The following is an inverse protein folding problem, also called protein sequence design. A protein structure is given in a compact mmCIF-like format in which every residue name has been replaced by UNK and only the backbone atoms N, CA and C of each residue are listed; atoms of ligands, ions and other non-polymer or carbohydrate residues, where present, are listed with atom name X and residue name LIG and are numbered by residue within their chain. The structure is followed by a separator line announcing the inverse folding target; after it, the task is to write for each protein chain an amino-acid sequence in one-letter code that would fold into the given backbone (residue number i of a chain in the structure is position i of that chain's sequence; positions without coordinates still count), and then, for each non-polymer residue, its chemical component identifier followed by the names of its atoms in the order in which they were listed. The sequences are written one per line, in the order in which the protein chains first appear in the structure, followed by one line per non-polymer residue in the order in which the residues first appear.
data_IF_620058024324
#
_entry.id   IF_620058024324
#
_cell.length_a   1.000
_cell.length_b   1.000
_cell.length_c   1.000
_cell.angle_alpha   90.00
_cell.angle_beta   90.00
_cell.angle_gamma   90.00
#
_symmetry.space_group_name_H-M   'P 1'
#
loop_
_entity.id
_entity.type
_entity.pdbx_description
1 polymer ?
#
# COMPACT_ATOMS: atom_id res chain seq x y z
N UNK A 1 -4.20 10.78 36.94
CA UNK A 1 -3.76 11.87 36.00
C UNK A 1 -1.92 10.89 35.51
N UNK A 2 -2.16 10.13 34.55
CA UNK A 2 -1.57 10.49 33.16
C UNK A 2 -2.01 9.54 31.93
N UNK A 3 -2.40 9.85 30.92
CA UNK A 3 -3.33 9.51 29.97
C UNK A 3 -2.36 9.89 29.03
N UNK A 4 -1.66 8.21 28.37
CA UNK A 4 -1.12 8.61 27.38
C UNK A 4 -1.98 7.60 26.09
N UNK A 5 -2.37 8.56 25.07
CA UNK A 5 -2.85 8.35 23.98
C UNK A 5 -2.05 7.46 23.31
N UNK A 6 -2.74 6.51 22.39
CA UNK A 6 -2.21 5.84 21.42
C UNK A 6 -2.44 6.04 20.24
N UNK A 7 -2.04 7.13 19.74
CA UNK A 7 -1.94 7.65 18.47
C UNK A 7 -1.45 6.30 17.26
N UNK A 8 -2.64 5.82 17.16
CA UNK A 8 -2.99 4.91 15.83
C UNK A 8 -2.05 5.94 14.59
N UNK A 9 -1.35 5.55 13.91
CA UNK A 9 0.18 5.96 12.65
C UNK A 9 -0.69 4.85 11.82
N UNK A 10 -2.26 5.53 10.89
CA UNK A 10 -2.62 5.50 9.77
C UNK A 10 -1.27 5.64 9.03
N UNK A 11 -0.69 4.86 8.43
CA UNK A 11 -0.01 4.92 7.24
C UNK A 11 -0.66 4.70 5.68
N UNK A 12 -0.58 5.95 5.69
CA UNK A 12 -1.02 6.42 4.01
C UNK A 12 -0.52 6.10 2.79
N UNK A 13 -0.73 4.81 2.79
CA UNK A 13 -0.66 4.04 1.23
C UNK A 13 -1.29 4.54 0.15
N UNK A 14 -0.14 5.41 -0.37
CA UNK A 14 -0.34 6.49 -1.79
C UNK A 14 0.19 5.38 -2.57
N UNK A 15 -0.82 4.76 -3.24
CA UNK A 15 -0.96 3.23 -4.46
C UNK A 15 -0.10 4.35 -5.58
N UNK A 16 1.09 4.65 -6.26
CA UNK A 16 1.29 4.90 -7.42
C UNK A 16 1.17 3.45 -8.48
N UNK A 17 -0.33 3.81 -9.13
CA UNK A 17 -0.43 2.84 -10.29
C UNK A 17 0.25 2.79 -11.60
N UNK A 18 0.97 1.94 -11.50
CA UNK A 18 1.61 1.76 -13.09
C UNK A 18 1.21 0.91 -13.29
N UNK A 19 -0.09 0.47 -14.16
CA UNK A 19 -0.78 -0.14 -15.21
C UNK A 19 0.28 -1.39 -16.25
N UNK A 20 0.59 -2.14 -16.05
CA UNK A 20 0.47 -3.08 -17.05
C UNK A 20 0.13 -4.43 -17.18
N UNK A 21 -1.38 -4.17 -17.76
CA UNK A 21 -2.38 -5.49 -18.54
C UNK A 21 -1.93 -5.84 -19.52
N UNK A 22 -1.45 -7.28 -19.45
CA UNK A 22 -1.32 -8.02 -20.44
C UNK A 22 -1.92 -9.12 -20.20
N UNK A 23 -3.42 -9.16 -19.98
CA UNK A 23 -4.08 -10.49 -20.05
C UNK A 23 -4.42 -11.49 -21.39
N UNK A 24 -3.86 -12.47 -21.93
CA UNK A 24 -4.39 -13.36 -23.10
C UNK A 24 -5.45 -14.39 -22.14
N UNK A 25 -7.00 -13.85 -22.24
CA UNK A 25 -7.90 -14.24 -21.60
C UNK A 25 -7.93 -15.12 -23.09
N UNK A 26 -8.33 -16.52 -23.92
CA UNK A 26 -8.69 -16.90 -24.30
C UNK A 26 -10.12 -17.72 -24.11
N UNK A 27 -11.59 -17.01 -24.48
CA UNK A 27 -12.58 -17.61 -24.16
C UNK A 27 -13.11 -17.73 -25.71
N UNK A 28 -13.46 -18.77 -25.98
CA UNK A 28 -14.67 -19.26 -27.36
C UNK A 28 -15.85 -18.60 -26.57
N UNK A 29 -16.65 -18.46 -26.91
CA UNK A 29 -17.72 -18.68 -26.88
C UNK A 29 -18.35 -17.51 -27.69
N UNK A 30 -20.14 -17.83 -28.26
CA UNK A 30 -20.38 -17.47 -29.34
C UNK A 30 -20.48 -15.82 -29.84
N UNK A 31 -20.69 -15.43 -30.87
CA UNK A 31 -20.78 -14.46 -31.17
C UNK A 31 -21.92 -14.40 -32.01
N UNK A 32 -23.22 -14.28 -31.93
CA UNK A 32 -24.34 -13.37 -32.76
C UNK A 32 -24.02 -12.63 -33.63
N UNK A 33 -24.19 -12.60 -34.78
CA UNK A 33 -24.56 -11.49 -35.39
C UNK A 33 -24.73 -10.10 -35.36
N UNK A 34 -23.94 -8.84 -35.08
CA UNK A 34 -23.81 -7.73 -35.71
C UNK A 34 -23.04 -6.99 -35.62
N UNK A 35 -23.05 -6.99 -37.11
CA UNK A 35 -21.79 -6.14 -37.86
C UNK A 35 -22.47 -4.90 -37.65
N UNK A 36 -21.90 -3.53 -37.09
CA UNK A 36 -21.81 -2.25 -37.69
C UNK A 36 -21.30 -1.09 -36.19
N UNK A 37 -19.68 -1.24 -36.23
CA UNK A 37 -19.34 0.04 -35.71
C UNK A 37 -17.54 -0.23 -35.42
N UNK A 38 -16.47 -0.94 -36.16
CA UNK A 38 -15.92 -0.83 -35.93
C UNK A 38 -14.99 0.06 -37.47
N UNK A 39 -14.17 1.18 -37.32
CA UNK A 39 -13.55 1.95 -38.45
C UNK A 39 -12.58 0.97 -38.92
N UNK A 40 -12.91 0.29 -40.18
CA UNK A 40 -12.16 -0.38 -40.70
C UNK A 40 -11.19 0.49 -41.57
N UNK A 41 -9.94 0.65 -41.73
CA UNK A 41 -9.17 0.75 -43.23
C UNK A 41 -7.38 0.93 -42.41
N UNK A 42 -6.59 -0.24 -41.33
CA UNK A 42 -4.97 -0.50 -41.68
C UNK A 42 -5.37 -1.18 -42.76
N UNK A 43 -5.09 -0.39 -44.15
CA UNK A 43 -5.19 -1.49 -45.46
C UNK A 43 -3.69 -2.47 -44.81
N UNK A 44 -4.07 -3.74 -45.51
CA UNK A 44 -3.12 -4.98 -45.06
C UNK A 44 -1.23 -3.98 -45.35
N UNK A 45 -1.39 -3.58 -46.15
CA UNK A 45 -0.04 -2.85 -46.65
C UNK A 45 0.70 -2.19 -45.25
N UNK A 46 -0.15 -1.60 -44.53
CA UNK A 46 0.45 -0.61 -43.42
C UNK A 46 0.98 -1.64 -41.71
N UNK A 47 0.38 -2.51 -42.17
CA UNK A 47 0.83 -4.03 -41.06
C UNK A 47 2.15 -4.52 -41.92
N UNK A 48 2.59 -4.39 -42.61
CA UNK A 48 3.75 -5.12 -43.01
C UNK A 48 5.05 -3.71 -43.31
N UNK A 49 4.63 -2.61 -42.85
CA UNK A 49 6.04 -1.44 -43.06
C UNK A 49 6.25 -1.15 -41.65
N UNK A 50 7.68 -1.32 -41.21
CA UNK A 50 8.07 -1.22 -40.21
C UNK A 50 7.68 0.32 -39.30
N UNK A 51 7.49 0.38 -37.74
CA UNK A 51 7.09 1.52 -37.00
C UNK A 51 7.77 2.21 -37.33
N UNK A 52 9.05 2.63 -37.05
CA UNK A 52 10.05 3.52 -37.54
C UNK A 52 9.48 4.43 -38.70
N UNK A 53 9.05 3.77 -39.69
CA UNK A 53 8.58 4.73 -40.90
C UNK A 53 7.64 5.12 -40.85
N UNK A 54 6.86 4.59 -40.33
CA UNK A 54 5.03 4.59 -39.64
C UNK A 54 5.46 6.36 -39.15
N UNK A 55 6.40 6.47 -38.13
CA UNK A 55 6.51 7.22 -37.27
C UNK A 55 7.11 8.16 -38.04
N UNK A 56 8.35 7.97 -38.76
CA UNK A 56 8.32 9.36 -40.17
C UNK A 56 7.56 9.90 -40.73
N UNK A 57 6.83 8.98 -41.18
CA UNK A 57 5.67 9.05 -42.32
C UNK A 57 4.43 10.06 -41.23
N UNK A 58 4.51 10.04 -40.07
CA UNK A 58 3.27 11.03 -39.04
C UNK A 58 4.52 12.37 -39.35
N UNK A 59 5.63 11.98 -38.85
CA UNK A 59 5.89 13.57 -38.54
C UNK A 59 6.18 14.00 -39.94
N UNK A 60 6.36 13.80 -41.22
CA UNK A 60 6.21 14.78 -41.84
C UNK A 60 4.88 15.11 -42.92
N UNK A 61 3.68 14.22 -42.70
CA UNK A 61 2.38 14.32 -42.98
C UNK A 61 1.81 15.37 -41.95
N UNK A 62 2.24 14.95 -40.83
CA UNK A 62 1.39 15.47 -39.20
C UNK A 62 0.69 14.74 -38.75
N UNK A 63 0.05 14.77 -37.76
CA UNK A 63 -0.79 13.97 -36.99
C UNK A 63 -1.79 13.53 -37.42
N UNK A 64 -2.96 14.89 -37.83
CA UNK A 64 -3.81 15.39 -38.48
C UNK A 64 -4.05 14.22 -39.57
N UNK A 65 -3.33 14.56 -40.33
CA UNK A 65 -3.65 14.21 -41.77
C UNK A 65 -3.50 12.50 -41.63
N UNK A 66 -2.27 12.18 -41.51
CA UNK A 66 -2.12 11.03 -41.35
C UNK A 66 -3.45 10.08 -40.42
N UNK A 67 -3.30 10.71 -39.15
CA UNK A 67 -4.69 9.99 -38.88
C UNK A 67 -6.04 9.72 -39.40
N UNK A 68 -6.21 10.47 -40.05
CA UNK A 68 -7.37 10.54 -41.33
C UNK A 68 -7.42 9.68 -42.69
N UNK A 69 -6.15 9.58 -42.77
CA UNK A 69 -5.90 8.59 -43.86
C UNK A 69 -5.88 7.51 -43.51
N UNK A 70 -5.07 7.21 -42.07
CA UNK A 70 -5.55 5.56 -41.85
C UNK A 70 -7.03 4.85 -40.66
N UNK A 71 -6.93 6.20 -40.25
CA UNK A 71 -8.49 5.77 -39.66
C UNK A 71 -9.72 6.21 -40.24
N UNK A 72 -9.77 7.27 -41.32
CA UNK A 72 -10.62 7.59 -42.06
C UNK A 72 -10.92 9.05 -41.27
N UNK A 73 -11.79 9.67 -42.06
CA UNK A 73 -12.65 10.69 -41.20
C UNK A 73 -13.60 10.21 -40.59
N UNK A 74 -13.47 10.33 -39.23
CA UNK A 74 -13.74 9.83 -38.03
C UNK A 74 -15.37 10.79 -38.21
N UNK A 75 -16.55 10.24 -38.28
CA UNK A 75 -18.11 10.96 -38.85
C UNK A 75 -18.43 11.32 -36.74
N UNK A 76 -18.01 12.52 -37.37
CA UNK A 76 -18.40 13.13 -35.65
C UNK A 76 -20.10 12.92 -35.18
N UNK A 77 -20.47 12.49 -34.84
CA UNK A 77 -21.94 11.72 -33.99
C UNK A 77 -21.74 13.14 -33.10
N UNK A 78 -23.06 13.82 -32.99
CA UNK A 78 -23.51 14.34 -32.02
C UNK A 78 -23.33 14.27 -30.89
N UNK A 79 -23.02 15.21 -30.23
CA UNK A 79 -22.93 14.95 -28.61
C UNK A 79 -24.21 14.86 -28.08
N UNK A 80 -25.02 14.00 -27.52
CA UNK A 80 -26.20 13.53 -26.62
C UNK A 80 -24.92 13.11 -25.27
N UNK A 81 -25.67 13.77 -24.43
CA UNK A 81 -25.12 14.05 -22.78
C UNK A 81 -25.65 12.72 -22.27
N UNK A 82 -25.29 12.15 -22.15
CA UNK A 82 -25.79 10.94 -20.81
C UNK A 82 -24.81 9.55 -20.79
N UNK A 83 -23.67 9.66 -20.20
CA UNK A 83 -23.16 8.61 -18.86
C UNK A 83 -22.53 9.08 -18.05
N UNK A 84 -23.55 8.98 -16.47
CA UNK A 84 -23.30 9.33 -15.40
C UNK A 84 -22.10 8.19 -14.93
N UNK A 85 -21.71 8.99 -14.00
CA UNK A 85 -20.40 7.86 -13.79
C UNK A 85 -20.90 7.15 -12.25
N UNK A 86 -20.85 5.95 -12.31
CA UNK A 86 -21.50 5.14 -10.89
C UNK A 86 -20.35 5.51 -10.18
N UNK A 87 -20.55 6.50 -8.92
CA UNK A 87 -19.60 6.42 -7.70
C UNK A 87 -20.85 6.89 -6.36
N UNK A 88 -21.30 6.46 -5.64
CA UNK A 88 -22.17 6.63 -4.40
C UNK A 88 -21.98 5.66 -3.37
N UNK A 89 -20.50 6.47 -2.83
CA UNK A 89 -20.28 5.83 -1.31
C UNK A 89 -22.22 5.86 -0.61
N UNK A 90 -22.09 4.97 0.01
CA UNK A 90 -23.51 4.78 1.15
C UNK A 90 -23.51 5.14 2.06
N UNK A 91 -23.74 5.99 3.40
CA UNK A 91 -24.22 6.24 4.17
C UNK A 91 -25.71 6.76 4.46
N UNK A 92 -26.12 6.13 5.22
CA UNK A 92 -27.22 6.03 6.27
C UNK A 92 -28.55 7.01 5.57
N UNK A 93 -29.68 6.36 5.77
CA UNK A 93 -30.79 6.81 6.66
C UNK A 93 -32.10 7.89 5.82
N UNK A 94 -33.15 7.05 6.23
CA UNK A 94 -34.33 7.52 5.67
C UNK A 94 -34.95 8.67 5.73
N UNK A 95 -36.27 8.26 4.51
CA UNK A 95 -37.82 8.69 4.90
C UNK A 95 -38.00 8.82 3.31
N UNK A 96 -39.39 8.02 3.01
CA UNK A 96 -40.15 8.59 2.13
C UNK A 96 -40.80 9.72 1.57
N UNK A 97 -40.84 10.12 0.39
CA UNK A 97 -42.62 10.31 0.05
C UNK A 97 -42.40 10.58 -1.46
N UNK A 98 -43.43 10.15 -2.18
CA UNK A 98 -43.44 10.11 -3.39
C UNK A 98 -44.18 12.25 -4.24
N UNK A 99 -43.00 12.41 -5.18
CA UNK A 99 -43.79 13.17 -5.86
C UNK A 99 -43.60 12.68 -7.34
N UNK A 100 -44.72 12.76 -8.44
CA UNK A 100 -44.61 12.41 -9.98
C UNK A 100 -43.91 13.62 -10.29
N UNK A 101 -44.33 12.93 -11.77
CA UNK A 101 -44.03 14.00 -13.27
C UNK A 101 -42.58 14.86 -13.45
N UNK A 102 -41.85 14.47 -14.00
CA UNK A 102 -41.39 14.92 -15.63
C UNK A 102 -42.26 15.89 -16.35
N UNK A 103 -41.71 17.00 -15.99
CA UNK A 103 -41.56 18.06 -17.44
C UNK A 103 -41.35 19.13 -17.12
N UNK A 104 -40.61 20.09 -16.68
CA UNK A 104 -39.67 21.29 -16.48
C UNK A 104 -38.82 21.66 -17.76
N UNK A 105 -39.37 22.39 -18.45
CA UNK A 105 -38.82 23.27 -19.60
C UNK A 105 -37.70 24.45 -18.55
N UNK A 106 -36.42 23.94 -18.70
CA UNK A 106 -35.61 25.21 -17.74
C UNK A 106 -35.07 26.14 -18.46
N UNK A 107 -36.20 26.83 -18.31
CA UNK A 107 -36.25 28.47 -18.12
C UNK A 107 -34.94 28.78 -17.39
N UNK A 108 -34.34 30.19 -17.34
CA UNK A 108 -33.24 30.63 -16.13
C UNK A 108 -34.11 30.97 -15.03
N UNK A 109 -33.67 30.21 -14.28
CA UNK A 109 -34.65 30.84 -12.86
C UNK A 109 -34.00 32.39 -11.91
N UNK A 110 -34.56 32.74 -11.64
CA UNK A 110 -34.28 34.05 -10.89
C UNK A 110 -33.46 33.77 -9.61
N UNK A 111 -32.49 34.29 -9.70
CA UNK A 111 -31.57 33.85 -8.32
C UNK A 111 -31.83 35.37 -7.45
N UNK A 112 -31.78 35.53 -6.06
CA UNK A 112 -31.79 36.54 -5.49
C UNK A 112 -29.80 37.12 -5.43
N UNK A 113 -30.16 38.36 -5.78
CA UNK A 113 -28.86 39.24 -5.55
C UNK A 113 -28.41 39.44 -4.40
N UNK A 114 -28.66 38.64 -3.20
CA UNK A 114 -28.26 38.64 -1.71
C UNK A 114 -27.03 37.13 -1.98
N UNK A 115 -27.39 36.36 -2.60
CA UNK A 115 -26.39 35.07 -2.71
C UNK A 115 -25.34 35.78 -2.99
N UNK A 116 -24.15 35.51 -2.23
CA UNK A 116 -23.03 35.64 -2.75
C UNK A 116 -22.26 34.31 -3.59
N UNK A 117 -21.85 34.93 -4.53
CA UNK A 117 -21.51 34.89 -5.86
C UNK A 117 -20.35 33.48 -5.42
N UNK A 118 -20.12 32.39 -5.86
CA UNK A 118 -18.67 31.44 -5.71
C UNK A 118 -18.02 32.42 -5.40
N UNK A 119 -17.33 33.25 -5.03
CA UNK A 119 -16.04 34.08 -4.78
C UNK A 119 -15.06 32.87 -4.81
N UNK A 120 -14.48 33.69 -6.73
CA UNK A 120 -13.11 33.12 -6.80
C UNK A 120 -12.25 33.15 -5.80
N UNK A 121 -11.97 32.43 -4.80
CA UNK A 121 -11.07 31.92 -4.13
C UNK A 121 -10.19 32.65 -4.62
N UNK A 122 -9.18 33.43 -4.14
CA UNK A 122 -8.06 34.43 -4.60
C UNK A 122 -7.29 32.90 -4.83
N UNK A 123 -6.59 32.82 -5.91
CA UNK A 123 -5.95 32.08 -6.44
C UNK A 123 -5.09 31.92 -5.99
N UNK A 124 -4.82 30.17 -4.83
CA UNK A 124 -4.34 29.60 -3.74
C UNK A 124 -3.13 30.28 -4.37
N UNK A 125 -2.16 30.82 -4.45
CA UNK A 125 -0.50 31.09 -4.93
C UNK A 125 0.02 29.59 -4.76
N UNK A 126 0.07 28.59 -5.81
CA UNK A 126 -0.38 27.36 -5.62
C UNK A 126 0.54 26.94 -4.75
N UNK A 127 -0.16 25.27 -4.20
CA UNK A 127 0.71 24.73 -3.00
C UNK A 127 2.51 24.57 -3.77
N UNK A 128 3.08 25.66 -4.65
CA UNK A 128 4.40 25.31 -4.93
C UNK A 128 4.97 25.49 -3.44
N UNK A 129 4.80 24.64 -2.43
CA UNK A 129 5.82 24.13 -1.28
C UNK A 129 7.54 24.49 -1.94
N UNK A 130 7.11 23.95 -3.00
CA UNK A 130 8.90 23.85 -3.76
C UNK A 130 9.38 25.97 -4.19
N UNK A 131 8.84 26.63 -3.88
CA UNK A 131 8.70 28.11 -3.71
C UNK A 131 8.57 28.84 -2.60
N UNK A 132 7.86 28.01 -1.73
CA UNK A 132 8.02 28.42 -0.14
C UNK A 132 9.20 28.16 0.27
N UNK A 133 10.73 29.49 0.35
CA UNK A 133 11.30 29.58 1.19
C UNK A 133 12.78 28.57 0.38
N UNK A 134 13.61 28.07 -0.26
CA UNK A 134 14.67 27.79 -0.44
C UNK A 134 15.18 27.93 0.53
N UNK A 135 14.83 27.50 1.93
CA UNK A 135 16.09 27.26 3.53
C UNK A 135 17.09 26.48 3.36
N UNK A 136 18.59 26.39 3.78
CA UNK A 136 19.06 25.39 3.77
C UNK A 136 18.51 23.99 4.20
N UNK A 137 17.75 23.10 3.60
CA UNK A 137 17.19 21.74 4.11
C UNK A 137 18.44 21.01 4.39
N UNK A 138 18.01 20.13 5.82
CA UNK A 138 19.26 19.12 5.92
C UNK A 138 18.96 17.95 5.11
N UNK A 139 19.83 17.64 4.02
CA UNK A 139 19.92 16.55 2.97
C UNK A 139 18.80 15.29 4.05
N UNK A 140 19.58 14.90 5.04
CA UNK A 140 19.00 14.14 5.45
C UNK A 140 17.18 13.99 5.65
N UNK A 141 16.59 15.02 5.37
CA UNK A 141 15.31 15.18 5.58
C UNK A 141 14.90 16.03 4.39
N UNK A 142 15.48 15.87 3.18
CA UNK A 142 15.14 15.68 1.87
C UNK A 142 14.44 14.68 1.78
N UNK A 143 13.15 15.28 0.91
CA UNK A 143 11.99 14.23 0.29
C UNK A 143 12.84 13.58 -1.03
N UNK A 144 13.81 14.03 -1.91
CA UNK A 144 14.24 13.37 -2.65
C UNK A 144 15.33 12.04 -2.68
N UNK A 145 15.60 11.98 -1.10
CA UNK A 145 16.81 11.01 -0.38
C UNK A 145 15.70 9.78 -0.99
N UNK A 146 14.77 9.55 -0.88
CA UNK A 146 13.98 8.28 -0.69
C UNK A 146 13.46 7.94 0.37
N UNK A 147 12.89 6.89 0.76
CA UNK A 147 12.71 6.38 1.76
C UNK A 147 13.16 5.40 2.90
N UNK A 148 13.34 5.68 3.99
CA UNK A 148 14.01 4.56 4.49
C UNK A 148 13.45 2.74 4.51
N UNK A 149 14.32 2.20 4.29
CA UNK A 149 13.90 0.82 3.92
C UNK A 149 14.73 0.07 5.14
N UNK A 150 13.87 -0.44 5.97
CA UNK A 150 14.07 -1.37 7.40
C UNK A 150 15.18 -2.52 7.12
N UNK A 151 15.07 -3.66 5.97
CA UNK A 151 15.32 -4.62 5.22
C UNK A 151 16.66 -4.05 4.75
N UNK A 152 17.19 -2.86 3.80
CA UNK A 152 18.42 -2.26 3.59
C UNK A 152 19.00 -1.97 5.22
N UNK A 153 18.69 -1.15 5.60
CA UNK A 153 19.50 -1.00 6.69
C UNK A 153 19.94 -2.05 7.50
N UNK A 154 19.03 -2.78 8.03
CA UNK A 154 19.78 -4.48 8.39
C UNK A 154 20.40 -5.26 7.62
N UNK A 155 20.63 -4.64 6.18
CA UNK A 155 22.18 -5.34 5.47
C UNK A 155 23.00 -4.82 5.54
N UNK A 156 22.96 -3.28 5.84
CA UNK A 156 24.33 -2.56 5.15
C UNK A 156 24.82 -2.33 6.68
N UNK A 157 24.05 -1.81 7.87
CA UNK A 157 24.52 -2.23 9.09
C UNK A 157 24.01 -3.41 10.05
N UNK A 158 24.55 -4.39 9.16
CA UNK A 158 24.70 -5.89 9.84
C UNK A 158 25.38 -6.32 11.35
N UNK A 159 26.75 -5.40 11.34
CA UNK A 159 27.99 -5.02 12.04
C UNK A 159 27.43 -4.30 13.33
N UNK A 160 26.61 -3.69 13.17
CA UNK A 160 26.14 -3.14 14.79
C UNK A 160 25.98 -4.25 15.68
N UNK A 161 24.91 -5.28 14.93
CA UNK A 161 24.73 -6.57 15.93
C UNK A 161 25.98 -7.19 16.25
N UNK A 162 26.92 -7.55 15.62
CA UNK A 162 28.44 -7.94 15.60
C UNK A 162 29.06 -7.24 16.87
N UNK A 163 28.76 -5.94 16.62
CA UNK A 163 29.20 -4.73 17.84
C UNK A 163 28.97 -4.96 19.41
N UNK A 164 27.47 -5.43 19.07
CA UNK A 164 26.46 -5.56 20.40
C UNK A 164 26.33 -6.97 20.98
N UNK A 165 27.29 -8.13 20.28
CA UNK A 165 27.39 -9.27 20.97
C UNK A 165 28.69 -9.34 21.68
N UNK A 166 29.67 -8.21 20.60
CA UNK A 166 31.03 -8.24 21.91
C UNK A 166 30.68 -7.20 23.07
N UNK A 167 29.69 -6.24 22.84
CA UNK A 167 29.21 -5.44 23.85
C UNK A 167 29.02 -6.35 25.26
N UNK A 168 27.66 -6.87 24.68
CA UNK A 168 27.22 -8.23 25.70
C UNK A 168 28.28 -8.97 26.38
N UNK A 169 29.27 -9.53 25.88
CA UNK A 169 30.45 -10.15 26.24
C UNK A 169 31.28 -9.06 27.31
N UNK A 170 31.45 -8.14 26.50
CA UNK A 170 31.92 -7.10 27.73
C UNK A 170 31.36 -6.94 29.32
N UNK A 171 30.11 -6.98 28.93
CA UNK A 171 28.74 -6.41 30.27
C UNK A 171 28.86 -7.92 30.82
N UNK A 172 28.71 -9.09 30.49
CA UNK A 172 29.20 -10.26 31.04
C UNK A 172 30.51 -9.91 32.30
N UNK A 173 31.73 -10.10 31.64
CA UNK A 173 32.71 -10.06 32.36
C UNK A 173 32.80 -8.56 33.27
N UNK A 174 32.02 -7.64 33.16
CA UNK A 174 32.64 -6.01 33.90
C UNK A 174 31.30 -6.58 35.01
N UNK A 175 29.92 -7.42 35.02
CA UNK A 175 29.26 -8.06 36.01
C UNK A 175 29.77 -8.94 37.00
N UNK A 176 30.94 -9.60 36.06
CA UNK A 176 30.95 -10.57 37.59
C UNK A 176 32.52 -9.81 37.82
N UNK A 177 33.12 -8.65 38.03
CA UNK A 177 33.80 -7.93 38.37
C UNK A 177 33.99 -7.15 39.49
N UNK A 178 32.28 -6.46 39.31
CA UNK A 178 32.01 -5.59 40.22
C UNK A 178 31.32 -6.30 41.48
N UNK A 179 31.64 -5.58 42.46
CA UNK A 179 30.85 -6.18 43.71
C UNK A 179 29.80 -5.29 44.14
N UNK A 180 29.57 -3.87 43.43
CA UNK A 180 29.02 -3.30 43.88
C UNK A 180 27.97 -3.33 43.63
N UNK A 181 26.43 -3.83 44.57
CA UNK A 181 25.15 -4.26 43.90
C UNK A 181 24.50 -3.17 43.03
N UNK A 182 24.55 -2.10 43.13
CA UNK A 182 24.12 -1.04 42.36
C UNK A 182 24.26 -1.08 41.56
N UNK A 183 25.82 -0.75 40.77
CA UNK A 183 26.00 -1.28 39.65
C UNK A 183 26.27 -2.57 39.03
N UNK A 184 25.96 -3.51 40.00
CA UNK A 184 25.60 -4.92 39.14
C UNK A 184 24.31 -4.71 38.52
N UNK A 185 22.90 -4.12 39.46
CA UNK A 185 21.67 -4.03 38.64
C UNK A 185 21.97 -2.98 37.21
N UNK A 186 22.41 -1.74 37.07
CA UNK A 186 22.88 -1.32 35.87
C UNK A 186 23.14 -2.21 34.50
N UNK A 187 24.27 -2.96 35.31
CA UNK A 187 24.42 -3.61 34.14
C UNK A 187 23.89 -4.46 33.73
N UNK A 188 23.02 -5.45 34.53
CA UNK A 188 22.15 -6.34 34.09
C UNK A 188 21.06 -5.90 33.86
N UNK A 189 20.46 -4.21 33.75
CA UNK A 189 19.38 -3.55 33.13
C UNK A 189 20.01 -3.30 31.60
N UNK A 190 21.31 -2.59 31.34
CA UNK A 190 21.61 -2.51 30.21
C UNK A 190 22.03 -3.88 29.15
N UNK A 191 22.41 -4.71 30.08
CA UNK A 191 21.91 -6.49 29.42
C UNK A 191 21.15 -6.94 28.91
N UNK A 192 20.12 -6.61 29.73
CA UNK A 192 18.93 -7.17 29.10
C UNK A 192 17.92 -6.64 28.14
N UNK A 193 18.59 -4.92 27.84
CA UNK A 193 18.37 -4.51 27.12
C UNK A 193 18.73 -4.49 25.84
N UNK A 194 20.68 -4.60 25.78
CA UNK A 194 20.56 -4.99 24.67
C UNK A 194 20.52 -6.56 23.73
N UNK A 195 20.46 -7.22 25.10
CA UNK A 195 19.76 -9.10 24.49
C UNK A 195 18.43 -8.70 23.81
N UNK A 196 17.48 -7.84 24.10
CA UNK A 196 16.47 -7.90 23.81
C UNK A 196 16.59 -6.91 22.08
N UNK A 197 17.20 -6.32 22.05
CA UNK A 197 17.90 -5.64 20.89
C UNK A 197 18.19 -6.46 19.54
N UNK A 198 19.31 -7.16 20.19
CA UNK A 198 19.87 -8.61 19.37
C UNK A 198 18.45 -9.34 19.18
N UNK A 199 17.99 -10.06 19.79
CA UNK A 199 16.48 -10.73 20.02
C UNK A 199 15.98 -10.66 18.77
N UNK A 200 15.21 -8.93 18.85
CA UNK A 200 14.23 -8.22 17.99
C UNK A 200 14.91 -8.37 16.63
N UNK A 201 16.22 -8.05 16.64
CA UNK A 201 16.88 -7.74 15.63
C UNK A 201 16.76 -9.00 14.25
N UNK A 202 17.29 -10.22 15.06
CA UNK A 202 16.97 -11.60 14.47
C UNK A 202 15.95 -12.06 14.37
N UNK A 203 14.70 -11.81 14.85
CA UNK A 203 13.11 -11.75 14.42
C UNK A 203 13.22 -11.18 13.28
N UNK A 204 13.40 -10.02 13.13
CA UNK A 204 12.98 -8.86 11.66
C UNK A 204 13.83 -9.55 10.82
N UNK A 205 14.92 -10.36 11.11
CA UNK A 205 15.55 -10.45 10.23
C UNK A 205 15.09 -11.86 9.50
N UNK A 206 14.51 -12.82 10.25
CA UNK A 206 13.88 -14.04 10.28
C UNK A 206 12.74 -13.59 9.03
N UNK A 207 12.20 -12.49 9.40
CA UNK A 207 10.60 -12.20 9.01
C UNK A 207 11.12 -11.79 7.15
N UNK A 208 11.98 -10.98 7.47
CA UNK A 208 12.53 -10.37 5.96
C UNK A 208 13.26 -11.64 4.75
N UNK A 209 14.01 -12.25 5.33
CA UNK A 209 14.07 -14.18 4.71
C UNK A 209 13.05 -14.77 4.49
N UNK A 210 12.08 -14.66 4.98
CA UNK A 210 10.99 -15.51 4.89
C UNK A 210 10.04 -14.63 3.67
N UNK A 211 10.38 -13.72 4.11
CA UNK A 211 9.66 -12.85 2.76
C UNK A 211 10.22 -12.71 1.70
N UNK A 212 11.35 -12.54 1.58
CA UNK A 212 12.57 -12.77 0.37
C UNK A 212 12.55 -14.62 0.05
N UNK A 213 12.26 -15.46 0.57
CA UNK A 213 11.81 -16.91 0.17
C UNK A 213 10.82 -16.28 -0.80
N UNK A 214 9.61 -16.30 -0.12
CA UNK A 214 8.37 -16.24 -0.76
C UNK A 214 8.45 -15.61 -2.19
N UNK A 215 9.24 -14.15 -2.40
CA UNK A 215 9.28 -13.53 -3.49
C UNK A 215 10.30 -14.47 -4.52
N UNK A 216 10.94 -15.49 -3.86
CA UNK A 216 11.74 -15.64 -5.21
C UNK A 216 11.37 -16.94 -5.27
N UNK A 217 10.35 -17.90 -4.49
CA UNK A 217 9.86 -18.85 -5.17
C UNK A 217 8.46 -18.21 -6.29
N UNK A 218 8.03 -16.88 -5.96
CA UNK A 218 7.15 -16.22 -7.48
C UNK A 218 7.36 -16.50 -8.35
N UNK A 219 8.80 -16.12 -8.15
CA UNK A 219 10.06 -15.32 -9.59
C UNK A 219 10.13 -16.53 -10.00
N UNK A 220 10.90 -17.59 -9.08
CA UNK A 220 10.82 -19.02 -9.90
C UNK A 220 9.74 -19.56 -11.03
N UNK A 221 8.35 -19.70 -9.92
CA UNK A 221 7.49 -19.91 -10.81
C UNK A 221 7.06 -19.30 -12.31
N UNK A 222 7.40 -17.60 -12.48
CA UNK A 222 7.05 -17.30 -13.34
C UNK A 222 8.27 -17.72 -14.32
N UNK A 223 9.13 -17.42 -14.03
CA UNK A 223 10.82 -18.19 -14.98
C UNK A 223 10.34 -19.41 -15.66
N UNK A 224 9.59 -20.58 -15.09
CA UNK A 224 8.91 -21.72 -15.33
C UNK A 224 7.92 -21.88 -16.17
N UNK A 225 7.52 -20.19 -16.43
CA UNK A 225 6.08 -20.34 -16.97
C UNK A 225 4.94 -20.77 -16.40
N UNK A 226 4.92 -20.83 -14.97
CA UNK A 226 3.49 -21.42 -13.81
C UNK A 226 3.31 -20.20 -13.44
N UNK A 227 1.97 -19.86 -13.11
CA UNK A 227 1.33 -19.12 -12.24
C UNK A 227 1.70 -19.20 -10.73
N UNK A 228 2.94 -18.02 -10.35
CA UNK A 228 2.80 -18.01 -8.61
C UNK A 228 1.90 -17.97 -8.01
N UNK A 229 1.75 -18.55 -7.04
CA UNK A 229 0.77 -18.95 -6.04
C UNK A 229 0.79 -18.27 -4.75
N UNK A 230 0.01 -17.71 -4.46
CA UNK A 230 0.37 -16.45 -2.90
C UNK A 230 -0.64 -16.21 -1.97
N UNK A 231 -0.19 -17.30 -1.08
CA UNK A 231 -1.17 -17.28 0.04
C UNK A 231 -1.79 -16.28 0.80
N UNK A 232 -3.21 -16.56 1.19
CA UNK A 232 -4.58 -15.69 1.51
C UNK A 232 -3.05 -15.25 3.31
N UNK A 233 -3.44 -13.65 3.68
CA UNK A 233 -3.29 -13.87 4.97
C UNK A 233 -3.54 -14.36 5.64
N UNK A 234 -4.72 -14.81 5.94
CA UNK A 234 -5.71 -16.01 7.14
C UNK A 234 -4.90 -17.53 6.74
N UNK A 235 -4.68 -17.72 6.09
CA UNK A 235 -3.48 -19.29 5.55
C UNK A 235 -2.19 -19.09 6.64
N UNK A 236 -1.35 -17.91 6.17
CA UNK A 236 -0.17 -17.38 6.17
C UNK A 236 -0.71 -17.03 8.40
N UNK A 237 -1.16 -16.44 8.95
CA UNK A 237 -1.47 -16.47 9.93
C UNK A 237 -1.84 -17.72 10.82
N UNK A 238 -2.40 -18.77 10.29
CA UNK A 238 -2.55 -19.78 10.80
C UNK A 238 -1.32 -21.10 11.16
N UNK A 239 -0.37 -20.63 9.75
CA UNK A 239 0.44 -21.31 9.57
C UNK A 239 1.78 -20.85 10.63
N UNK A 240 1.58 -19.58 11.27
CA UNK A 240 2.60 -19.20 11.73
C UNK A 240 2.53 -19.36 13.60
N UNK A 241 1.00 -19.25 13.87
CA UNK A 241 0.31 -19.75 15.52
C UNK A 241 0.56 -21.37 15.25
N UNK A 242 0.52 -22.41 14.37
CA UNK A 242 0.67 -23.99 14.48
C UNK A 242 2.46 -24.03 14.58
N UNK A 243 3.34 -23.08 13.74
CA UNK A 243 5.00 -23.19 13.71
C UNK A 243 5.19 -22.49 15.16
N UNK A 244 4.30 -21.82 15.70
CA UNK A 244 4.83 -21.13 17.40
C UNK A 244 4.11 -22.20 18.39
N UNK A 245 3.41 -23.03 18.20
CA UNK A 245 2.46 -24.08 18.49
C UNK A 245 3.91 -24.94 18.65
N UNK A 246 4.28 -25.44 17.92
CA UNK A 246 4.97 -26.81 17.77
C UNK A 246 6.71 -26.50 18.36
N UNK A 247 7.21 -25.40 18.07
CA UNK A 247 8.00 -24.23 18.78
C UNK A 247 7.65 -24.93 20.10
N UNK A 248 6.66 -24.40 20.98
CA UNK A 248 6.57 -23.77 22.33
C UNK A 248 6.42 -25.10 22.96
N UNK A 249 6.14 -26.35 22.17
CA UNK A 249 5.89 -27.67 22.85
C UNK A 249 7.29 -28.34 22.29
N UNK A 250 8.09 -28.12 21.93
CA UNK A 250 9.92 -28.69 21.68
C UNK A 250 10.14 -28.16 23.24
N UNK A 251 10.20 -27.10 22.96
CA UNK A 251 10.45 -25.74 24.03
C UNK A 251 10.05 -26.44 25.62
N UNK A 252 9.24 -27.12 25.47
CA UNK A 252 8.62 -27.65 26.97
C UNK A 252 7.82 -26.39 27.36
N UNK A 253 7.97 -25.24 26.97
CA UNK A 253 7.04 -24.08 27.41
C UNK A 253 5.41 -23.97 27.21
N UNK A 254 4.78 -24.89 26.55
CA UNK A 254 3.60 -24.60 26.11
C UNK A 254 2.69 -24.89 27.03
N UNK A 255 3.00 -26.05 28.54
CA UNK A 255 1.99 -25.00 29.66
C UNK A 255 1.63 -23.92 30.43
N UNK A 256 2.95 -23.32 30.42
CA UNK A 256 3.44 -21.90 31.35
C UNK A 256 2.78 -21.07 30.17
N UNK A 257 2.51 -21.29 28.91
CA UNK A 257 1.73 -20.37 27.91
C UNK A 257 0.48 -20.55 28.05
N UNK A 258 -0.16 -21.45 28.32
CA UNK A 258 -1.88 -21.89 28.30
C UNK A 258 -1.92 -21.28 29.79
N UNK A 259 -1.07 -21.34 30.54
CA UNK A 259 -1.60 -20.83 32.46
C UNK A 259 -1.64 -19.61 32.00
N UNK A 260 -0.58 -18.81 31.76
CA UNK A 260 -0.32 -17.59 31.53
C UNK A 260 -1.37 -16.62 30.32
N UNK A 261 -2.19 -17.42 29.45
CA UNK A 261 -2.95 -16.97 28.48
C UNK A 261 -4.26 -17.48 29.71
N UNK A 262 -4.25 -17.78 30.47
CA UNK A 262 -5.94 -18.41 31.20
C UNK A 262 -5.95 -17.48 31.86
N UNK A 263 -4.84 -17.08 32.72
CA UNK A 263 -4.76 -16.08 34.07
C UNK A 263 -5.22 -14.85 33.19
N UNK A 264 -4.38 -14.26 32.33
CA UNK A 264 -5.12 -13.38 31.56
C UNK A 264 -6.65 -13.22 31.24
N UNK A 265 -6.65 -14.10 30.56
CA UNK A 265 -8.11 -14.37 30.00
C UNK A 265 -9.23 -13.91 31.32
N UNK A 266 -8.67 -14.50 32.33
CA UNK A 266 -9.61 -14.44 33.76
C UNK A 266 -9.68 -12.84 34.19
N UNK A 267 -8.42 -12.87 34.17
CA UNK A 267 -8.17 -11.11 34.47
C UNK A 267 -8.91 -10.31 34.04
N UNK A 268 -9.32 -10.53 32.34
CA UNK A 268 -9.61 -9.37 31.65
C UNK A 268 -11.52 -9.59 31.84
N UNK A 269 -12.13 -10.99 32.06
CA UNK A 269 -13.41 -11.35 32.60
C UNK A 269 -13.55 -10.83 33.52
N UNK A 270 -12.82 -10.54 34.71
CA UNK A 270 -13.26 -10.41 36.12
C UNK A 270 -13.42 -8.41 36.10
N UNK A 271 -12.16 -8.06 34.97
CA UNK A 271 -12.29 -6.74 34.84
C UNK A 271 -13.84 -5.93 34.14
N UNK A 272 -14.07 -6.76 33.22
CA UNK A 272 -15.23 -6.74 32.18
C UNK A 272 -16.58 -6.75 33.15
N UNK A 273 -16.67 -7.51 34.46
CA UNK A 273 -17.64 -7.59 34.95
C UNK A 273 -17.73 -6.88 36.36
N UNK A 274 -16.59 -6.18 36.30
CA UNK A 274 -16.29 -5.28 37.29
C UNK A 274 -16.72 -3.39 36.25
N UNK A 275 -16.57 -3.19 35.55
CA UNK A 275 -17.71 -2.16 34.58
C UNK A 275 -19.14 -2.55 34.32
N UNK A 276 -19.69 -3.95 35.30
CA UNK A 276 -21.09 -4.00 34.45
C UNK A 276 -21.89 -3.81 35.93
N UNK A 277 -21.55 -3.54 36.95
CA UNK A 277 -22.30 -2.82 38.04
C UNK A 277 -22.07 -1.56 38.34
#
# INVERSE_FOLDING_TARGET
MDSSDDQSEQEHSQSEEESVADEETSSEDDEEDDEDDVPKLADKEFKEIPFEDLLKLQKKLGTRVYNEAIFGKAVSKPKTVAAEKDTKKRKTDTAETYSESDDDDSGPEEISSRRKGPTFAKVRRGNNEEAALQRPRDPRFDPKQGYFSGRKFRQDYGFINDLRTKELKKLQNKLHSTEDPEEAEKIKFVMRRTENQVREYAKQKQLDEARMQEKKQARQAISEGKRPFYERKSTKKARDLVQQYDKLKEDGKLGKHIDKRRKKISAKDRRKLDFAT
#
